data_IF_861654265695
#
_entry.id   IF_861654265695
#
_cell.length_a   1.000
_cell.length_b   1.000
_cell.length_c   1.000
_cell.angle_alpha   90.00
_cell.angle_beta   90.00
_cell.angle_gamma   90.00
#
_symmetry.space_group_name_H-M   'P 1'
#
loop_
_entity.id
_entity.type
_entity.pdbx_description
1 polymer ?
#
# COMPACT_ATOMS: atom_id res chain seq x y z
N UNK A 1 -5.64 5.57 18.57
CA UNK A 1 -5.12 5.22 17.68
C UNK A 1 -5.85 5.91 16.43
N UNK A 2 -5.05 6.88 15.61
CA UNK A 2 -5.37 7.65 14.34
C UNK A 2 -4.45 6.92 13.10
N UNK A 3 -4.77 6.09 12.32
CA UNK A 3 -4.09 5.87 10.93
C UNK A 3 -5.19 6.53 9.74
N UNK A 4 -4.68 7.19 9.22
CA UNK A 4 -5.44 7.40 7.31
C UNK A 4 -4.76 6.48 6.79
N UNK A 5 -5.89 6.21 6.04
CA UNK A 5 -5.62 5.15 4.76
C UNK A 5 -6.06 6.11 3.64
N UNK A 6 -4.87 6.68 2.50
CA UNK A 6 -5.38 7.49 1.58
C UNK A 6 -5.25 6.56 0.36
N UNK A 7 -6.46 6.50 -0.59
CA UNK A 7 -6.30 6.19 -1.92
C UNK A 7 -5.50 7.03 -3.18
N UNK A 8 -4.45 6.89 -3.64
CA UNK A 8 -4.05 7.70 -4.50
C UNK A 8 -4.30 7.20 -5.79
N UNK A 9 -3.63 7.71 -6.70
CA UNK A 9 -3.96 7.41 -8.25
C UNK A 9 -4.06 5.65 -8.66
N UNK A 10 -5.88 5.67 -9.35
CA UNK A 10 -6.16 4.41 -9.85
C UNK A 10 -6.20 4.22 -11.41
N UNK A 11 -5.54 5.62 -12.14
CA UNK A 11 -5.74 5.87 -13.28
C UNK A 11 -5.75 4.53 -14.50
N UNK A 12 -4.55 3.91 -14.05
CA UNK A 12 -4.36 2.85 -15.12
C UNK A 12 -4.12 1.04 -13.98
N UNK A 13 -4.83 1.14 -13.21
CA UNK A 13 -5.25 0.02 -11.87
C UNK A 13 -6.25 -1.09 -12.33
N UNK A 14 -7.10 -0.63 -13.42
CA UNK A 14 -8.46 -1.03 -13.77
C UNK A 14 -8.58 -1.10 -15.06
N UNK A 15 -8.89 -2.41 -15.71
CA UNK A 15 -9.40 -2.39 -17.21
C UNK A 15 -10.60 -1.43 -17.23
N UNK A 16 -10.71 -1.66 -18.75
CA UNK A 16 -12.11 -1.01 -19.02
C UNK A 16 -13.71 -1.84 -18.66
N UNK A 17 -13.36 -3.25 -18.22
CA UNK A 17 -14.36 -3.67 -17.40
C UNK A 17 -13.86 -3.89 -16.28
N UNK A 18 -13.31 -3.13 -15.00
CA UNK A 18 -13.05 -3.08 -14.26
C UNK A 18 -12.30 -3.95 -13.29
N UNK A 19 -11.63 -4.99 -14.46
CA UNK A 19 -10.94 -5.78 -13.77
C UNK A 19 -9.77 -5.32 -13.44
N UNK A 20 -9.14 -5.43 -11.74
CA UNK A 20 -7.39 -4.87 -11.22
C UNK A 20 -6.67 -5.65 -12.37
N UNK A 21 -5.86 -5.41 -13.25
CA UNK A 21 -4.57 -4.85 -13.93
C UNK A 21 -3.26 -4.63 -13.34
N UNK A 22 -3.57 -3.80 -12.27
CA UNK A 22 -2.18 -3.20 -11.61
C UNK A 22 -2.61 -3.43 -10.05
N UNK A 23 -1.43 -2.94 -8.97
CA UNK A 23 -1.67 -2.71 -8.07
C UNK A 23 -2.31 -1.34 -7.64
N UNK A 24 -3.28 -1.27 -6.29
CA UNK A 24 -3.79 0.22 -6.11
C UNK A 24 -3.14 0.93 -5.31
N UNK A 25 -2.08 1.84 -4.92
CA UNK A 25 -1.53 2.65 -4.26
C UNK A 25 -2.05 2.83 -3.16
N UNK A 26 -1.60 3.09 -1.60
CA UNK A 26 -2.46 3.52 -0.86
C UNK A 26 -1.47 4.39 -0.37
N UNK A 27 -1.18 5.43 0.45
CA UNK A 27 -0.79 6.08 1.12
C UNK A 27 -1.31 6.07 3.06
N UNK A 28 -0.40 4.92 3.62
CA UNK A 28 -0.72 4.81 4.87
C UNK A 28 0.03 5.62 6.11
N UNK A 29 -0.67 6.72 6.66
CA UNK A 29 -0.36 7.75 7.32
C UNK A 29 -0.74 7.11 8.40
N UNK A 30 1.09 7.21 10.15
CA UNK A 30 0.27 6.95 10.66
C UNK A 30 1.58 7.52 11.78
N UNK A 31 1.43 7.63 13.48
CA UNK A 31 2.37 7.90 14.08
C UNK A 31 3.36 6.92 14.17
N UNK A 32 4.51 7.62 14.59
CA UNK A 32 6.00 6.36 14.09
C UNK A 32 5.45 5.41 15.46
N UNK A 33 5.12 5.83 16.12
CA UNK A 33 4.86 4.30 17.34
C UNK A 33 3.91 3.68 17.66
N UNK A 34 3.10 3.17 16.55
CA UNK A 34 2.09 2.22 16.36
C UNK A 34 2.44 1.53 15.41
N UNK A 35 2.22 -0.39 15.65
CA UNK A 35 2.40 -0.74 14.77
C UNK A 35 1.27 -0.60 13.83
N UNK A 36 1.43 -1.05 12.70
CA UNK A 36 0.51 -0.86 11.53
C UNK A 36 0.48 -2.19 10.69
N UNK A 37 1.15 -3.55 11.44
CA UNK A 37 0.64 -5.34 11.08
C UNK A 37 -0.69 -5.06 10.33
N UNK A 38 -1.52 -4.70 11.61
CA UNK A 38 -3.17 -4.82 11.62
C UNK A 38 -3.64 -4.35 10.68
N UNK A 39 -3.41 -3.37 10.40
CA UNK A 39 -3.65 -2.60 8.63
C UNK A 39 -3.46 -3.11 7.40
N UNK A 40 -2.30 -4.19 7.20
CA UNK A 40 -1.88 -5.05 6.25
C UNK A 40 -2.48 -6.60 6.36
N UNK A 41 -2.85 -6.79 7.66
CA UNK A 41 -3.73 -8.06 7.88
C UNK A 41 -5.01 -7.78 7.38
N UNK A 42 -5.53 -7.29 7.47
CA UNK A 42 -6.94 -6.98 6.81
C UNK A 42 -7.14 -6.76 5.12
N UNK A 43 -6.52 -6.72 4.61
CA UNK A 43 -6.17 -6.64 2.63
C UNK A 43 -5.80 -8.00 3.02
N UNK A 44 -4.47 -8.63 3.80
CA UNK A 44 -4.39 -9.93 3.29
C UNK A 44 -5.59 -11.23 3.54
N UNK A 45 -6.17 -10.43 4.88
CA UNK A 45 -7.37 -11.94 5.37
C UNK A 45 -8.55 -11.29 3.93
N UNK A 46 -8.64 -10.50 3.28
CA UNK A 46 -8.92 -10.15 2.63
C UNK A 46 -9.29 -10.90 0.80
N UNK A 47 -7.82 -11.53 0.95
CA UNK A 47 -7.16 -12.08 -0.07
C UNK A 47 -6.60 -11.53 -0.94
N UNK A 48 -5.91 -10.34 -0.52
CA UNK A 48 -5.39 -9.39 -1.26
C UNK A 48 -3.92 -9.57 -1.21
N UNK A 49 -3.11 -9.30 -1.70
CA UNK A 49 -1.50 -9.11 -1.86
C UNK A 49 -1.05 -7.22 -1.74
N UNK A 50 0.09 -8.04 -1.08
CA UNK A 50 0.80 -6.39 -0.67
C UNK A 50 2.14 -6.46 -1.14
N UNK A 51 2.78 -5.48 -1.56
CA UNK A 51 4.19 -4.13 -1.42
C UNK A 51 4.65 -3.33 -0.78
N UNK A 52 5.37 -3.56 -0.26
CA UNK A 52 5.74 -2.32 0.46
C UNK A 52 6.85 -0.90 -0.50
N UNK A 53 6.41 0.04 -0.37
CA UNK A 53 6.80 1.30 -0.87
C UNK A 53 7.28 1.33 0.31
N UNK A 54 7.95 2.76 -0.45
CA UNK A 54 9.19 4.03 0.48
C UNK A 54 8.48 4.77 1.65
N UNK A 55 8.87 4.18 2.71
CA UNK A 55 8.47 5.23 3.95
C UNK A 55 8.95 6.19 4.08
N UNK A 56 7.99 7.45 4.38
CA UNK A 56 8.66 8.64 4.51
C UNK A 56 8.53 9.17 5.99
N UNK A 57 9.00 9.96 6.92
CA UNK A 57 8.53 11.21 7.61
C UNK A 57 8.07 12.33 6.96
N UNK A 58 6.67 12.99 7.76
CA UNK A 58 6.28 13.89 7.77
C UNK A 58 6.27 14.75 8.45
N UNK A 59 7.53 15.18 8.05
CA UNK A 59 7.73 16.47 8.42
C UNK A 59 7.38 18.01 8.52
N UNK A 60 6.90 18.56 9.82
CA UNK A 60 5.88 19.67 9.63
C UNK A 60 4.90 19.59 10.59
N UNK A 61 4.46 18.52 10.89
CA UNK A 61 3.14 17.83 11.86
C UNK A 61 3.37 18.94 13.56
N UNK A 62 4.70 18.86 13.94
CA UNK A 62 5.10 18.84 15.12
C UNK A 62 4.82 17.15 15.99
N UNK A 63 4.04 16.26 15.13
CA UNK A 63 4.16 14.69 15.89
C UNK A 63 4.77 14.12 14.86
N UNK A 64 5.39 13.09 15.27
CA UNK A 64 6.19 11.90 14.78
C UNK A 64 5.14 11.54 13.76
N UNK A 65 4.97 11.74 12.48
CA UNK A 65 3.84 10.75 11.68
C UNK A 65 4.96 10.49 10.82
N UNK A 66 4.76 9.13 10.29
CA UNK A 66 5.42 8.11 8.93
C UNK A 66 4.13 8.19 8.20
N UNK A 67 4.79 8.22 6.72
CA UNK A 67 3.69 7.68 5.71
C UNK A 67 4.39 6.52 4.89
N UNK A 68 3.52 5.43 4.32
CA UNK A 68 4.02 4.78 3.72
C UNK A 68 3.27 3.81 2.81
N UNK A 69 4.41 3.99 1.71
CA UNK A 69 3.10 3.82 0.22
C UNK A 69 2.39 2.05 0.36
N UNK A 70 1.74 1.24 0.49
CA UNK A 70 0.80 0.13 0.29
C UNK A 70 0.47 -0.28 -1.06
N UNK A 71 1.18 -0.86 -2.11
CA UNK A 71 0.40 -1.44 -2.95
C UNK A 71 -0.20 -2.61 -2.72
N UNK A 72 -1.23 -2.37 -3.29
CA UNK A 72 -2.37 -3.36 -2.81
C UNK A 72 -3.04 -4.59 -4.10
N UNK A 73 -2.85 -5.47 -4.27
CA UNK A 73 -3.45 -6.34 -5.33
C UNK A 73 -3.73 -7.66 -5.34
N UNK A 74 -4.42 -8.43 -6.30
CA UNK A 74 -4.27 -9.85 -6.51
C UNK A 74 -3.41 -10.43 -6.39
N UNK A 75 -3.22 -11.83 -6.26
CA UNK A 75 -2.02 -12.38 -6.72
C UNK A 75 -2.40 -13.25 -7.85
N UNK A 76 -3.29 -13.03 -8.68
CA UNK A 76 -3.14 -13.06 -10.60
C UNK A 76 -2.55 -11.99 -11.00
N UNK A 77 -2.19 -11.02 -10.51
CA UNK A 77 -1.26 -10.03 -11.35
C UNK A 77 -0.11 -10.46 -11.51
N UNK A 78 0.60 -10.29 -12.91
CA UNK A 78 1.91 -10.16 -13.06
C UNK A 78 3.12 -9.84 -12.16
N UNK A 79 3.94 -10.48 -11.79
CA UNK A 79 5.51 -9.30 -11.16
C UNK A 79 5.29 -7.81 -11.70
N UNK A 80 5.14 -7.84 -12.78
CA UNK A 80 6.17 -6.59 -13.55
C UNK A 80 5.06 -5.68 -13.42
N UNK A 81 3.68 -5.88 -13.05
CA UNK A 81 2.70 -5.16 -13.42
C UNK A 81 3.21 -4.02 -11.55
N UNK A 82 3.54 -4.85 -10.41
CA UNK A 82 3.86 -4.47 -9.21
C UNK A 82 5.03 -3.23 -9.43
N UNK A 83 5.47 -2.98 -10.58
CA UNK A 83 6.37 -1.57 -10.64
C UNK A 83 7.49 -1.40 -9.71
N UNK A 84 7.71 -2.61 -8.19
CA UNK A 84 8.79 -2.86 -7.83
C UNK A 84 10.11 -3.58 -8.15
N UNK A 85 11.56 -2.88 -7.53
CA UNK A 85 12.33 -3.01 -7.74
C UNK A 85 12.26 -4.73 -7.15
N UNK A 86 12.37 -5.90 -7.63
CA UNK A 86 12.46 -7.31 -7.14
C UNK A 86 12.34 -7.94 -5.90
N UNK A 87 13.44 -6.79 -5.59
CA UNK A 87 13.42 -7.50 -3.48
C UNK A 87 12.64 -7.22 -2.53
N UNK A 88 11.40 -6.29 -2.83
CA UNK A 88 10.38 -5.96 -2.54
C UNK A 88 9.02 -6.97 -1.90
N UNK A 89 8.82 -7.77 -2.99
CA UNK A 89 7.74 -8.70 -2.97
C UNK A 89 7.95 -10.21 -1.73
N UNK A 90 7.89 -9.66 -0.19
CA UNK A 90 7.83 -10.47 0.38
C UNK A 90 6.27 -11.65 0.29
N UNK A 91 7.07 -12.87 0.34
CA UNK A 91 5.67 -13.60 0.20
C UNK A 91 4.82 -14.59 2.01
#
# INVERSE_FOLDING_TARGET
>A
KRHILQLNSTGDTFSTTGRMIRPVAFSLIHPATINTSEVEEIFRDEGFMLAHGRECSLNGSGRNMLSRILHVGHSGLAEEEWGMDNSLLLH
#
